data_IF_145377445283
#
_entry.id   IF_145377445283
#
_cell.length_a   1.000
_cell.length_b   1.000
_cell.length_c   1.000
_cell.angle_alpha   90.00
_cell.angle_beta   90.00
_cell.angle_gamma   90.00
#
_symmetry.space_group_name_H-M   'P 1'
#
loop_
_entity.id
_entity.type
_entity.pdbx_description
1 polymer ?
#
# COMPACT_ATOMS: atom_id res chain seq x y z
N UNK A 1 2.10 39.65 -9.56
CA UNK A 1 0.44 40.03 -9.90
C UNK A 1 -0.05 39.22 -8.49
N UNK A 2 -0.47 40.09 -7.68
CA UNK A 2 -0.85 39.96 -6.27
C UNK A 2 -2.15 41.13 -6.40
N UNK A 3 -3.60 41.28 -7.36
CA UNK A 3 -4.56 42.09 -6.65
C UNK A 3 -6.04 41.68 -6.45
N UNK A 4 -5.92 39.72 -6.56
CA UNK A 4 -7.68 39.75 -6.83
C UNK A 4 -7.84 38.88 -5.51
N UNK A 5 -6.72 38.77 -4.83
CA UNK A 5 -7.45 37.81 -3.19
C UNK A 5 -7.65 38.66 -2.23
N UNK A 6 -7.33 40.27 -2.31
CA UNK A 6 -7.22 41.33 -1.55
C UNK A 6 -8.93 41.76 -1.46
N UNK A 7 -9.40 41.50 -2.79
CA UNK A 7 -11.17 41.94 -3.03
C UNK A 7 -11.73 41.21 -2.61
N UNK A 8 -11.84 40.07 -2.24
CA UNK A 8 -12.52 38.79 -1.79
C UNK A 8 -12.55 39.01 -0.57
N UNK A 9 -11.67 39.23 0.39
CA UNK A 9 -11.70 39.34 1.74
C UNK A 9 -12.27 40.53 2.76
N UNK A 10 -12.59 41.28 1.81
CA UNK A 10 -13.64 42.46 2.52
C UNK A 10 -15.15 42.08 2.26
N UNK A 11 -15.58 40.87 1.35
CA UNK A 11 -16.96 40.99 1.38
C UNK A 11 -17.67 39.81 1.85
N UNK A 12 -16.70 39.16 3.01
CA UNK A 12 -17.18 38.20 3.64
C UNK A 12 -17.76 38.58 4.88
N UNK A 13 -17.47 40.07 5.53
CA UNK A 13 -17.09 40.46 6.92
C UNK A 13 -18.98 40.79 7.19
N UNK A 14 -20.10 40.44 6.57
CA UNK A 14 -21.44 41.25 7.06
C UNK A 14 -22.30 39.69 6.93
N UNK A 15 -21.89 38.94 7.95
CA UNK A 15 -22.88 37.94 8.41
C UNK A 15 -23.96 38.42 8.69
N UNK A 16 -25.36 38.38 7.96
CA UNK A 16 -26.40 38.94 8.50
C UNK A 16 -27.06 38.57 9.34
N UNK A 17 -27.62 39.06 10.46
CA UNK A 17 -28.45 38.72 11.54
C UNK A 17 -29.38 37.42 11.57
N UNK A 18 -28.64 36.49 11.58
CA UNK A 18 -29.49 35.44 12.14
C UNK A 18 -30.35 35.19 12.40
N UNK A 19 -31.22 34.52 11.64
CA UNK A 19 -32.85 34.60 11.49
C UNK A 19 -33.26 33.50 11.92
N UNK A 20 -34.00 33.35 13.69
CA UNK A 20 -34.14 32.35 14.39
C UNK A 20 -35.37 31.42 13.91
N UNK A 21 -35.02 30.45 13.07
CA UNK A 21 -35.87 29.16 12.98
C UNK A 21 -36.46 28.24 13.90
N UNK A 22 -37.40 28.22 14.00
CA UNK A 22 -37.79 27.17 14.75
C UNK A 22 -38.00 26.21 14.25
N UNK A 23 -38.13 24.75 15.22
CA UNK A 23 -37.88 23.24 14.55
C UNK A 23 -38.69 22.67 15.41
N UNK A 24 -39.53 21.61 15.12
CA UNK A 24 -40.09 20.38 15.86
C UNK A 24 -39.48 19.38 15.68
N UNK A 25 -38.85 18.24 16.53
CA UNK A 25 -38.32 16.77 16.16
C UNK A 25 -39.11 16.16 17.27
N UNK A 26 -39.02 14.35 17.05
CA UNK A 26 -39.41 13.66 18.17
C UNK A 26 -37.98 13.35 19.17
N UNK A 27 -38.22 13.12 19.85
CA UNK A 27 -37.39 12.66 21.01
C UNK A 27 -36.71 11.34 20.31
N UNK A 28 -35.57 10.79 20.28
CA UNK A 28 -34.65 9.37 19.61
C UNK A 28 -35.46 8.41 20.75
N UNK A 29 -35.34 8.65 21.78
CA UNK A 29 -35.85 7.40 22.80
C UNK A 29 -37.11 7.04 23.18
N UNK A 30 -37.93 8.36 23.05
CA UNK A 30 -39.30 8.24 23.81
C UNK A 30 -40.50 8.89 22.92
N UNK A 31 -39.51 9.66 22.11
CA UNK A 31 -40.97 9.87 20.38
C UNK A 31 -41.66 11.05 20.93
N UNK A 32 -41.26 11.85 22.13
CA UNK A 32 -41.89 12.94 22.94
C UNK A 32 -41.45 14.19 22.16
N UNK A 33 -42.65 14.99 21.33
CA UNK A 33 -42.15 16.07 20.57
C UNK A 33 -41.15 17.23 21.64
N UNK A 34 -40.02 17.83 20.95
CA UNK A 34 -39.59 18.44 21.35
C UNK A 34 -39.52 20.01 20.25
N UNK A 35 -39.45 21.00 20.79
CA UNK A 35 -39.56 22.47 19.99
C UNK A 35 -38.96 23.43 20.43
N UNK A 36 -38.33 23.85 19.36
CA UNK A 36 -37.20 25.18 20.15
C UNK A 36 -36.85 25.74 18.89
N UNK A 37 -35.64 26.93 18.88
CA UNK A 37 -35.05 27.51 17.74
C UNK A 37 -34.18 27.23 17.77
N UNK A 38 -33.60 26.83 16.11
CA UNK A 38 -32.61 26.58 16.15
C UNK A 38 -31.24 28.13 15.62
N UNK A 39 -30.29 27.45 16.13
CA UNK A 39 -29.09 28.89 16.34
C UNK A 39 -27.92 28.65 15.48
N UNK A 40 -27.35 29.73 14.79
CA UNK A 40 -25.80 29.76 14.13
C UNK A 40 -24.81 29.05 14.71
N UNK A 41 -24.90 28.12 16.03
CA UNK A 41 -24.50 27.17 16.41
C UNK A 41 -25.12 25.82 16.93
N UNK A 42 -24.24 24.74 17.22
CA UNK A 42 -25.22 23.51 17.36
C UNK A 42 -25.54 23.38 18.77
N UNK A 43 -26.64 22.78 18.33
CA UNK A 43 -27.62 23.24 20.41
C UNK A 43 -27.81 21.88 21.03
N UNK A 44 -27.46 21.39 22.21
CA UNK A 44 -27.98 19.85 22.85
C UNK A 44 -29.01 19.94 23.70
N UNK A 45 -30.19 19.46 23.46
CA UNK A 45 -31.82 19.81 24.63
C UNK A 45 -31.78 18.21 25.09
N UNK A 46 -31.81 18.45 26.03
CA UNK A 46 -32.15 17.24 26.98
C UNK A 46 -33.46 16.87 27.03
N UNK A 47 -34.40 15.70 26.42
CA UNK A 47 -35.65 15.60 26.68
C UNK A 47 -36.41 15.37 27.90
N UNK A 48 -37.75 16.09 28.44
CA UNK A 48 -38.09 16.12 29.87
C UNK A 48 -38.67 14.79 30.27
N UNK A 49 -38.60 14.14 29.33
CA UNK A 49 -39.30 13.01 29.56
C UNK A 49 -38.47 11.64 30.25
N UNK A 50 -37.41 11.55 29.26
CA UNK A 50 -36.03 10.43 29.43
C UNK A 50 -34.97 10.57 29.88
N UNK A 51 -34.82 12.24 29.51
CA UNK A 51 -33.04 12.84 29.85
C UNK A 51 -32.14 12.76 28.83
N UNK A 52 -32.49 12.10 27.51
CA UNK A 52 -32.07 11.19 26.69
C UNK A 52 -31.20 13.25 25.92
N UNK A 53 -30.19 12.98 25.47
CA UNK A 53 -29.68 14.10 25.02
C UNK A 53 -29.76 14.37 23.58
N UNK A 54 -30.45 15.07 22.56
CA UNK A 54 -30.98 15.10 21.68
C UNK A 54 -30.10 16.66 20.80
N UNK A 55 -29.44 15.89 19.85
CA UNK A 55 -28.49 16.86 19.19
C UNK A 55 -29.60 17.74 17.92
N UNK A 56 -29.12 18.69 17.61
CA UNK A 56 -29.86 20.12 17.16
C UNK A 56 -28.95 20.69 16.04
N UNK A 57 -29.15 20.37 14.63
CA UNK A 57 -28.00 20.86 13.76
C UNK A 57 -28.44 22.36 13.99
N UNK A 58 -27.17 23.15 13.41
CA UNK A 58 -27.69 24.85 13.27
C UNK A 58 -28.18 25.00 11.76
N UNK A 59 -28.78 26.51 11.92
CA UNK A 59 -29.56 26.92 10.41
C UNK A 59 -28.06 26.91 9.28
N UNK A 60 -28.81 26.51 8.56
CA UNK A 60 -27.90 26.18 7.30
C UNK A 60 -27.72 27.85 7.39
N UNK A 61 -26.14 28.03 6.81
CA UNK A 61 -25.41 29.02 6.21
C UNK A 61 -25.35 29.59 5.16
N UNK A 62 -26.40 28.51 4.14
CA UNK A 62 -26.63 28.51 2.57
C UNK A 62 -27.72 29.63 2.55
N UNK A 63 -27.80 30.36 1.48
CA UNK A 63 -29.28 31.08 1.12
C UNK A 63 -30.12 30.02 0.67
N UNK A 64 -31.59 30.08 1.43
CA UNK A 64 -32.57 29.53 0.79
C UNK A 64 -32.64 28.79 -0.85
N UNK A 65 -31.98 27.91 -1.35
CA UNK A 65 -32.22 27.91 -2.95
C UNK A 65 -33.40 28.03 -3.70
N UNK A 66 -33.13 29.14 -4.52
CA UNK A 66 -34.49 29.93 -4.68
C UNK A 66 -34.97 29.02 -5.79
N UNK A 67 -36.16 28.52 -5.65
CA UNK A 67 -37.14 27.56 -6.43
C UNK A 67 -36.95 27.61 -7.57
N UNK A 68 -36.49 26.42 -8.30
CA UNK A 68 -36.90 26.51 -9.90
C UNK A 68 -38.01 27.27 -10.23
N UNK A 69 -37.85 28.37 -10.88
CA UNK A 69 -38.84 28.90 -12.21
C UNK A 69 -39.69 27.96 -12.07
N UNK A 70 -40.67 27.33 -11.62
CA UNK A 70 -41.60 26.00 -12.63
C UNK A 70 -41.73 26.90 -13.83
N UNK A 71 -41.46 26.00 -14.95
CA UNK A 71 -41.01 26.70 -16.70
C UNK A 71 -42.70 26.58 -16.11
N UNK A 72 -43.32 27.44 -17.23
CA UNK A 72 -44.45 27.57 -17.69
C UNK A 72 -44.99 26.28 -19.09
N UNK A 73 -45.25 25.06 -18.20
CA UNK A 73 -45.22 24.23 -19.33
C UNK A 73 -46.18 24.28 -20.57
N UNK A 74 -45.13 24.84 -21.26
CA UNK A 74 -45.58 25.33 -22.36
C UNK A 74 -46.83 24.27 -22.99
N UNK A 75 -48.36 25.00 -23.50
CA UNK A 75 -48.87 24.35 -24.03
C UNK A 75 -48.38 23.09 -25.25
N UNK A 76 -49.24 22.10 -24.92
CA UNK A 76 -48.50 20.91 -26.39
C UNK A 76 -49.12 21.87 -27.77
N UNK A 77 -48.60 22.25 -28.35
CA UNK A 77 -49.16 22.67 -29.72
C UNK A 77 -48.74 21.62 -30.74
N UNK A 78 -50.22 21.79 -31.41
CA UNK A 78 -51.12 20.48 -31.93
C UNK A 78 -49.79 20.89 -33.15
N UNK A 79 -48.85 20.01 -33.46
CA UNK A 79 -48.51 20.17 -34.76
C UNK A 79 -48.96 19.26 -35.67
N UNK A 80 -49.22 19.32 -36.90
CA UNK A 80 -49.86 18.54 -37.49
C UNK A 80 -49.07 17.35 -38.37
N UNK A 81 -48.93 16.16 -39.32
CA UNK A 81 -48.47 15.29 -39.90
C UNK A 81 -47.69 16.00 -40.46
N UNK A 82 -46.89 15.55 -41.47
CA UNK A 82 -45.63 16.48 -42.08
C UNK A 82 -44.49 15.43 -42.17
N UNK A 83 -44.33 14.50 -43.39
CA UNK A 83 -43.89 13.64 -44.50
C UNK A 83 -42.45 14.01 -44.35
N UNK A 84 -41.42 13.38 -44.77
CA UNK A 84 -40.32 13.63 -45.26
C UNK A 84 -39.02 13.30 -44.66
N UNK A 85 -37.98 11.39 -44.48
CA UNK A 85 -37.13 11.41 -45.55
C UNK A 85 -36.15 12.56 -45.36
N UNK A 86 -35.23 12.85 -44.69
CA UNK A 86 -33.64 12.19 -45.51
C UNK A 86 -32.88 11.72 -44.27
N UNK A 87 -32.05 10.42 -44.57
CA UNK A 87 -30.47 9.71 -44.25
C UNK A 87 -29.15 10.83 -44.98
N UNK A 88 -28.50 11.23 -44.10
CA UNK A 88 -27.27 11.21 -44.87
C UNK A 88 -26.40 11.81 -43.44
N UNK A 89 -25.26 11.12 -43.09
CA UNK A 89 -24.50 11.55 -42.22
C UNK A 89 -23.63 11.39 -41.12
N UNK A 90 -22.71 10.06 -40.53
CA UNK A 90 -22.04 10.14 -39.63
C UNK A 90 -20.29 11.17 -40.26
N UNK A 91 -19.32 11.20 -39.24
CA UNK A 91 -18.50 11.68 -39.85
C UNK A 91 -17.94 13.28 -39.36
N UNK A 92 -16.78 13.49 -38.83
CA UNK A 92 -16.16 14.45 -38.58
C UNK A 92 -16.21 15.21 -37.32
N UNK A 93 -15.76 14.81 -36.04
CA UNK A 93 -15.58 14.58 -34.83
C UNK A 93 -14.55 14.09 -33.97
N UNK A 94 -13.21 13.58 -34.57
CA UNK A 94 -12.50 12.75 -34.00
C UNK A 94 -11.15 13.10 -35.31
N UNK A 95 -10.31 14.09 -34.98
CA UNK A 95 -9.05 14.04 -35.23
C UNK A 95 -8.61 15.91 -34.93
N UNK A 96 -8.03 16.55 -33.90
CA UNK A 96 -7.47 17.27 -33.62
C UNK A 96 -6.77 17.52 -32.01
N UNK A 97 -6.00 16.15 -32.01
CA UNK A 97 -5.16 16.26 -30.81
C UNK A 97 -3.87 15.71 -30.65
N UNK A 98 -3.37 15.02 -32.23
CA UNK A 98 -2.28 14.89 -32.24
C UNK A 98 -0.89 15.33 -33.15
N UNK A 99 -0.68 16.92 -32.95
CA UNK A 99 0.31 17.58 -33.03
C UNK A 99 1.10 18.36 -32.12
N UNK A 100 1.63 17.87 -31.46
CA UNK A 100 3.23 19.16 -30.58
C UNK A 100 3.48 17.85 -29.85
N UNK A 101 3.98 16.91 -30.29
CA UNK A 101 5.11 15.99 -29.78
C UNK A 101 6.15 15.84 -31.18
N UNK A 102 7.13 17.12 -31.57
CA UNK A 102 8.34 16.12 -32.21
C UNK A 102 8.98 17.52 -32.40
N UNK A 103 9.98 17.91 -31.63
CA UNK A 103 11.68 18.77 -32.06
C UNK A 103 12.23 18.66 -30.86
N UNK A 104 13.36 17.51 -30.65
CA UNK A 104 14.51 17.83 -30.27
C UNK A 104 15.32 16.34 -30.54
N UNK A 105 16.08 16.41 -31.83
CA UNK A 105 16.97 15.22 -31.97
C UNK A 105 17.68 15.56 -31.98
N UNK A 106 18.87 14.51 -31.76
CA UNK A 106 20.78 14.90 -31.86
C UNK A 106 21.25 15.47 -30.89
N UNK A 107 22.50 15.18 -30.18
CA UNK A 107 23.41 14.42 -30.56
C UNK A 107 24.11 13.41 -29.42
N UNK A 108 24.20 11.87 -29.85
CA UNK A 108 25.60 10.96 -29.24
C UNK A 108 25.01 10.65 -27.70
N UNK A 109 25.30 8.71 -27.94
CA UNK A 109 26.04 8.05 -28.58
C UNK A 109 26.00 6.66 -28.21
N UNK A 110 25.91 5.34 -28.94
CA UNK A 110 25.70 4.35 -28.42
C UNK A 110 26.90 3.62 -27.79
N UNK A 111 26.77 2.67 -26.70
CA UNK A 111 27.16 1.95 -26.33
C UNK A 111 26.49 0.33 -25.91
N UNK A 112 26.16 -0.52 -26.80
CA UNK A 112 25.46 -1.78 -26.84
C UNK A 112 25.75 -2.44 -25.42
N UNK A 113 24.90 -3.08 -24.80
CA UNK A 113 24.94 -4.35 -24.03
C UNK A 113 23.34 -4.74 -24.09
N UNK A 114 23.51 -5.96 -24.69
CA UNK A 114 22.60 -6.91 -25.23
C UNK A 114 22.40 -7.70 -24.17
N UNK A 115 20.89 -7.47 -23.34
CA UNK A 115 20.38 -8.41 -22.60
C UNK A 115 19.16 -9.21 -23.37
N UNK A 116 18.87 -10.29 -23.39
CA UNK A 116 17.63 -11.62 -23.69
C UNK A 116 16.34 -10.87 -23.37
N UNK A 117 15.36 -11.07 -23.73
CA UNK A 117 14.33 -11.05 -23.70
C UNK A 117 13.51 -12.34 -23.76
N UNK A 118 12.97 -13.28 -23.32
CA UNK A 118 12.66 -14.10 -23.57
C UNK A 118 11.17 -14.27 -24.14
N UNK A 119 10.73 -15.37 -25.11
CA UNK A 119 9.57 -14.98 -26.23
C UNK A 119 8.03 -14.81 -25.50
N UNK A 120 7.20 -14.14 -26.39
CA UNK A 120 5.65 -14.11 -26.66
C UNK A 120 5.96 -14.62 -27.79
N UNK A 121 4.81 -15.93 -27.64
CA UNK A 121 3.87 -16.57 -29.13
C UNK A 121 2.94 -16.75 -28.19
N UNK A 122 1.93 -15.78 -28.95
CA UNK A 122 0.75 -16.15 -30.37
C UNK A 122 0.07 -17.29 -30.05
N UNK A 123 -1.41 -16.69 -29.91
CA UNK A 123 -2.38 -17.32 -30.49
C UNK A 123 -2.74 -18.74 -31.41
N UNK A 124 -4.03 -19.46 -30.70
CA UNK A 124 -4.94 -20.18 -31.64
C UNK A 124 -6.16 -19.57 -31.55
N UNK A 125 -6.53 -19.53 -32.83
CA UNK A 125 -8.03 -19.34 -33.51
C UNK A 125 -8.20 -20.55 -33.61
N UNK A 126 -9.60 -20.71 -33.37
CA UNK A 126 -10.51 -22.40 -33.38
C UNK A 126 -12.09 -22.05 -33.73
N UNK A 127 -13.15 -21.72 -34.37
CA UNK A 127 -14.66 -21.25 -34.84
C UNK A 127 -14.90 -22.59 -35.21
N UNK A 128 -16.55 -22.52 -34.82
CA UNK A 128 -17.55 -23.57 -34.77
C UNK A 128 -17.49 -24.74 -33.98
N UNK A 129 -19.05 -25.04 -33.56
CA UNK A 129 -20.39 -25.43 -34.12
C UNK A 129 -21.11 -25.14 -32.56
N UNK A 130 -22.76 -24.46 -32.94
CA UNK A 130 -23.93 -24.97 -32.85
C UNK A 130 -24.31 -26.19 -31.70
N UNK A 131 -24.86 -25.94 -30.97
CA UNK A 131 -26.53 -26.50 -30.82
C UNK A 131 -27.42 -26.50 -29.96
N UNK A 132 -28.36 -25.64 -29.91
CA UNK A 132 -29.82 -25.65 -29.24
C UNK A 132 -30.08 -26.70 -28.59
N UNK A 133 -30.47 -26.95 -27.15
CA UNK A 133 -31.65 -28.03 -26.99
C UNK A 133 -32.58 -27.51 -26.10
N UNK A 134 -33.24 -27.61 -26.17
CA UNK A 134 -34.85 -26.96 -24.84
C UNK A 134 -35.16 -27.97 -23.63
N UNK A 135 -35.56 -27.82 -22.81
CA UNK A 135 -36.58 -28.26 -21.58
C UNK A 135 -36.92 -29.71 -21.94
N UNK A 136 -37.00 -30.59 -21.12
CA UNK A 136 -37.94 -31.16 -19.29
C UNK A 136 -37.77 -31.31 -18.67
N UNK A 137 -39.04 -31.46 -17.45
CA UNK A 137 -39.01 -31.63 -16.21
C UNK A 137 -38.80 -32.94 -15.48
N UNK A 138 -38.79 -33.62 -14.76
CA UNK A 138 -39.67 -34.25 -13.90
C UNK A 138 -39.40 -35.95 -13.08
N UNK A 139 -39.18 -36.26 -11.81
CA UNK A 139 -39.23 -37.17 -11.19
C UNK A 139 -38.58 -37.57 -10.54
N UNK A 140 -39.14 -37.41 -9.02
CA UNK A 140 -39.86 -38.24 -8.03
C UNK A 140 -39.59 -39.68 -8.14
N UNK A 141 -39.44 -40.11 -7.09
CA UNK A 141 -39.33 -41.78 -6.30
C UNK A 141 -38.48 -41.68 -5.27
N UNK A 142 -38.84 -41.37 -4.13
CA UNK A 142 -39.36 -42.26 -2.80
C UNK A 142 -38.66 -43.78 -3.05
N UNK A 143 -38.31 -43.68 -1.54
CA UNK A 143 -37.83 -44.67 -0.09
C UNK A 143 -37.34 -46.22 -0.77
N UNK A 144 -36.57 -46.62 -0.13
CA UNK A 144 -36.53 -47.79 0.67
C UNK A 144 -35.43 -48.25 1.76
N UNK A 145 -35.89 -48.83 2.60
CA UNK A 145 -35.24 -49.53 4.15
C UNK A 145 -34.33 -50.19 3.98
N UNK A 146 -32.96 -50.10 4.45
CA UNK A 146 -32.42 -50.74 6.01
C UNK A 146 -31.78 -52.30 5.47
N UNK A 147 -31.25 -53.44 5.98
CA UNK A 147 -30.62 -53.09 7.08
C UNK A 147 -29.20 -54.19 7.08
N UNK A 148 -28.02 -52.99 7.52
CA UNK A 148 -27.71 -54.14 8.46
C UNK A 148 -26.28 -54.56 7.79
N UNK A 149 -25.00 -54.23 8.84
CA UNK A 149 -24.04 -55.13 9.36
C UNK A 149 -22.78 -54.45 10.52
N UNK A 150 -22.69 -55.55 10.96
CA UNK A 150 -22.02 -55.85 12.50
C UNK A 150 -20.69 -55.75 12.00
N UNK A 151 -19.67 -54.69 12.62
CA UNK A 151 -17.91 -54.93 12.49
C UNK A 151 -17.64 -53.92 13.36
N UNK A 152 -17.28 -54.53 14.11
CA UNK A 152 -15.71 -54.57 15.58
C UNK A 152 -15.21 -53.26 15.94
N UNK A 153 -15.55 -52.84 16.84
CA UNK A 153 -14.96 -51.90 17.55
C UNK A 153 -13.29 -52.07 17.90
N UNK A 154 -12.34 -51.23 17.70
CA UNK A 154 -10.87 -51.15 18.16
C UNK A 154 -11.06 -49.59 19.19
N UNK A 155 -10.23 -49.71 20.52
CA UNK A 155 -9.78 -48.42 21.17
C UNK A 155 -8.96 -47.70 20.63
N UNK A 156 -8.94 -46.58 20.42
CA UNK A 156 -7.81 -45.47 20.69
C UNK A 156 -7.35 -45.68 21.87
N UNK A 157 -5.84 -45.86 22.14
CA UNK A 157 -5.14 -45.36 23.03
C UNK A 157 -4.17 -44.55 22.28
N UNK A 158 -3.95 -43.65 23.05
CA UNK A 158 -2.55 -42.66 22.74
C UNK A 158 -1.50 -43.08 22.76
N UNK A 159 -0.27 -42.29 21.87
CA UNK A 159 0.95 -42.53 21.73
C UNK A 159 1.80 -41.61 21.54
N UNK A 160 2.26 -40.74 22.52
CA UNK A 160 3.29 -40.11 22.78
C UNK A 160 4.42 -39.90 21.94
N UNK A 161 4.81 -39.07 21.39
CA UNK A 161 6.43 -39.64 20.31
C UNK A 161 7.25 -38.96 21.82
N UNK A 162 8.20 -39.52 22.52
CA UNK A 162 9.35 -39.70 23.33
C UNK A 162 10.44 -39.98 22.27
N UNK A 163 11.24 -39.42 22.13
CA UNK A 163 12.69 -39.70 21.87
C UNK A 163 13.55 -40.96 22.33
N UNK A 164 13.86 -41.56 21.63
CA UNK A 164 15.21 -42.38 22.02
C UNK A 164 16.12 -42.72 20.83
N UNK A 165 17.00 -42.85 20.83
CA UNK A 165 18.32 -43.19 21.27
C UNK A 165 18.64 -43.98 21.65
N UNK A 166 18.96 -45.22 20.45
CA UNK A 166 19.84 -46.55 20.45
C UNK A 166 19.91 -47.37 19.16
N UNK A 167 20.94 -47.82 18.86
CA UNK A 167 22.06 -48.60 19.53
C UNK A 167 21.17 -49.89 18.96
N UNK A 168 22.30 -50.64 17.64
CA UNK A 168 22.68 -51.83 17.76
C UNK A 168 21.88 -52.59 17.25
N UNK A 169 22.05 -53.51 16.00
CA UNK A 169 22.47 -54.90 15.63
C UNK A 169 22.05 -55.33 14.48
N UNK A 170 23.06 -55.42 13.64
CA UNK A 170 23.73 -57.26 13.07
C UNK A 170 22.68 -58.00 12.42
N UNK A 171 22.58 -58.42 11.21
CA UNK A 171 22.33 -59.59 11.00
C UNK A 171 22.77 -59.87 10.02
N UNK A 172 23.84 -60.74 9.49
CA UNK A 172 23.91 -61.38 8.41
C UNK A 172 23.99 -61.22 6.78
N UNK A 173 24.95 -61.26 6.27
CA UNK A 173 25.85 -62.20 5.76
C UNK A 173 25.27 -62.03 3.95
N UNK A 174 26.28 -61.56 3.15
CA UNK A 174 26.38 -61.91 1.82
C UNK A 174 27.95 -61.55 1.44
N UNK A 175 28.87 -62.43 1.73
CA UNK A 175 30.08 -62.49 0.66
C UNK A 175 29.82 -62.73 -0.28
N UNK A 176 29.90 -61.38 -1.34
CA UNK A 176 30.03 -61.82 -2.89
C UNK A 176 31.61 -60.91 -2.68
N UNK A 177 32.16 -61.92 -3.46
CA UNK A 177 33.81 -61.43 -3.34
C UNK A 177 34.15 -60.16 -4.50
N UNK A 178 35.64 -59.27 -3.84
CA UNK A 178 35.99 -57.99 -4.95
C UNK A 178 36.62 -59.14 -6.26
N UNK A 179 35.86 -58.32 -7.37
CA UNK A 179 36.56 -58.71 -8.68
C UNK A 179 35.80 -57.03 -9.14
N UNK A 180 37.15 -56.15 -9.13
CA UNK A 180 37.21 -55.03 -10.31
C UNK A 180 37.63 -54.02 -9.57
N UNK A 181 38.79 -53.43 -9.09
CA UNK A 181 39.56 -52.60 -8.87
C UNK A 181 39.73 -51.65 -10.40
N UNK A 182 38.49 -51.08 -10.66
CA UNK A 182 38.70 -50.22 -12.11
C UNK A 182 39.89 -49.35 -11.56
N UNK A 183 41.02 -49.50 -11.53
CA UNK A 183 41.96 -47.75 -11.45
C UNK A 183 41.05 -47.03 -12.24
N UNK A 184 40.47 -46.33 -11.48
CA UNK A 184 40.11 -45.10 -12.45
C UNK A 184 41.22 -43.93 -12.88
N UNK A 185 42.33 -44.46 -13.88
CA UNK A 185 43.51 -44.09 -14.87
C UNK A 185 42.30 -42.73 -15.16
N UNK A 186 42.90 -41.47 -14.14
CA UNK A 186 42.98 -40.17 -14.31
C UNK A 186 43.16 -39.67 -15.40
N UNK A 187 43.41 -39.42 -16.58
CA UNK A 187 44.25 -39.12 -17.87
C UNK A 187 44.98 -37.96 -17.56
N UNK A 188 46.01 -38.40 -17.68
CA UNK A 188 47.62 -37.26 -17.37
C UNK A 188 46.93 -36.01 -18.31
N UNK A 189 46.36 -35.35 -18.28
CA UNK A 189 45.52 -34.37 -19.32
C UNK A 189 46.69 -33.30 -18.51
N UNK A 190 47.97 -33.02 -17.79
CA UNK A 190 48.08 -32.23 -16.92
C UNK A 190 49.12 -31.60 -17.67
N UNK A 191 50.55 -32.12 -18.57
CA UNK A 191 51.60 -32.01 -19.31
C UNK A 191 51.44 -30.94 -20.16
N UNK A 192 50.46 -30.57 -21.03
CA UNK A 192 50.29 -30.03 -22.24
C UNK A 192 50.08 -28.28 -22.27
N UNK A 193 49.41 -28.17 -21.09
CA UNK A 193 49.28 -26.99 -20.99
C UNK A 193 50.48 -25.87 -20.91
N UNK A 194 51.41 -26.34 -20.65
CA UNK A 194 52.79 -25.54 -19.99
C UNK A 194 53.28 -24.79 -20.99
N UNK A 195 53.57 -25.64 -22.65
CA UNK A 195 53.77 -24.89 -23.69
C UNK A 195 53.57 -23.57 -24.36
N UNK A 196 52.52 -23.46 -23.65
CA UNK A 196 51.76 -21.67 -24.22
C UNK A 196 52.70 -20.66 -23.51
N UNK A 197 53.54 -20.97 -22.31
CA UNK A 197 53.72 -19.92 -21.44
C UNK A 197 54.80 -19.69 -22.13
N UNK A 198 55.30 -18.41 -22.85
CA UNK A 198 55.92 -17.60 -23.42
C UNK A 198 55.63 -16.36 -23.02
N UNK A 199 56.72 -15.95 -22.29
CA UNK A 199 57.14 -14.88 -21.34
C UNK A 199 56.74 -13.25 -21.37
N UNK A 200 56.47 -13.42 -22.96
CA UNK A 200 55.55 -12.07 -23.33
C UNK A 200 54.38 -12.40 -23.30
N UNK A 201 53.40 -13.24 -23.98
CA UNK A 201 52.35 -13.39 -23.82
C UNK A 201 51.36 -13.53 -22.27
N UNK A 202 52.54 -13.86 -21.14
CA UNK A 202 52.24 -13.61 -19.63
C UNK A 202 52.29 -11.78 -19.12
N UNK A 203 53.32 -11.36 -20.25
CA UNK A 203 53.29 -9.93 -20.43
C UNK A 203 51.76 -8.76 -20.26
N UNK A 204 51.21 -9.83 -21.84
CA UNK A 204 50.31 -9.11 -22.31
C UNK A 204 49.07 -9.40 -21.99
N UNK A 205 48.90 -10.57 -21.41
CA UNK A 205 47.21 -10.87 -20.40
C UNK A 205 47.54 -9.94 -19.26
N UNK A 206 48.94 -10.00 -18.70
CA UNK A 206 48.76 -9.05 -17.48
C UNK A 206 48.31 -7.67 -17.55
N UNK A 207 48.69 -7.00 -18.61
CA UNK A 207 48.48 -5.67 -19.27
C UNK A 207 47.16 -5.52 -19.66
N UNK A 208 46.21 -6.29 -19.95
CA UNK A 208 44.83 -6.82 -20.19
C UNK A 208 44.19 -6.71 -18.84
N UNK A 209 44.51 -7.33 -18.19
CA UNK A 209 44.08 -7.46 -16.87
C UNK A 209 43.67 -6.25 -16.63
N UNK A 210 45.13 -5.82 -16.24
CA UNK A 210 45.23 -4.50 -15.54
C UNK A 210 44.15 -3.13 -16.36
N UNK A 211 44.18 -3.06 -17.75
CA UNK A 211 42.90 -2.31 -18.19
C UNK A 211 41.56 -2.74 -18.12
N UNK A 212 41.80 -3.76 -17.96
CA UNK A 212 40.22 -4.54 -17.67
C UNK A 212 39.53 -3.86 -16.10
N UNK A 213 40.31 -4.41 -15.23
CA UNK A 213 40.08 -3.52 -14.08
C UNK A 213 40.23 -2.63 -13.99
N UNK A 214 40.87 -1.28 -14.68
CA UNK A 214 41.06 0.06 -14.52
C UNK A 214 39.28 0.44 -15.50
N UNK A 215 39.17 -0.39 -16.36
CA UNK A 215 37.60 0.03 -16.92
C UNK A 215 36.82 -0.11 -15.57
N UNK A 216 36.62 -1.14 -15.36
CA UNK A 216 35.33 -1.77 -14.76
C UNK A 216 35.70 -0.64 -13.32
N UNK A 217 36.64 0.10 -12.71
CA UNK A 217 36.98 0.57 -11.44
C UNK A 217 36.27 1.87 -12.08
N UNK A 218 36.36 2.33 -13.17
CA UNK A 218 36.14 3.62 -14.08
C UNK A 218 34.46 3.74 -13.60
N UNK A 219 34.04 2.37 -14.55
CA UNK A 219 32.44 2.41 -14.15
C UNK A 219 31.81 2.25 -13.12
N UNK A 220 32.65 1.22 -12.56
CA UNK A 220 31.74 1.54 -10.78
C UNK A 220 31.66 2.96 -9.99
N UNK A 221 32.99 3.37 -10.30
CA UNK A 221 32.93 4.79 -9.56
C UNK A 221 31.71 5.49 -9.76
N UNK A 222 31.68 5.64 -11.49
CA UNK A 222 31.15 6.91 -11.96
C UNK A 222 29.22 6.11 -11.42
N UNK A 223 29.27 5.13 -11.28
CA UNK A 223 28.17 4.70 -11.26
C UNK A 223 27.63 5.00 -9.46
N UNK A 224 28.44 5.13 -8.70
CA UNK A 224 28.30 5.13 -7.50
C UNK A 224 28.17 6.47 -7.11
N UNK A 225 28.83 7.34 -7.88
CA UNK A 225 28.44 8.73 -8.02
C UNK A 225 27.46 9.40 -8.48
N UNK A 226 26.41 8.30 -9.15
CA UNK A 226 25.40 8.72 -10.27
C UNK A 226 24.51 8.13 -8.98
N UNK A 227 24.47 6.89 -8.61
CA UNK A 227 23.51 6.62 -7.48
C UNK A 227 23.75 7.73 -5.79
N UNK A 228 24.42 7.98 -6.16
CA UNK A 228 24.68 9.38 -4.51
C UNK A 228 23.45 10.62 -5.11
N UNK A 229 24.04 11.10 -6.36
CA UNK A 229 23.37 12.25 -6.86
C UNK A 229 21.59 11.24 -7.18
N UNK A 230 21.11 10.42 -7.93
CA UNK A 230 19.96 10.18 -8.07
C UNK A 230 18.89 9.96 -6.48
N UNK A 231 19.74 9.33 -5.47
CA UNK A 231 18.88 9.28 -4.11
C UNK A 231 18.64 10.73 -3.58
N UNK A 232 19.27 11.93 -3.85
CA UNK A 232 18.60 13.36 -3.61
C UNK A 232 17.66 13.62 -4.03
N UNK A 233 17.97 13.06 -5.32
CA UNK A 233 16.91 13.92 -6.53
C UNK A 233 15.77 13.39 -6.60
N UNK A 234 15.45 11.82 -6.33
CA UNK A 234 14.67 11.10 -6.66
C UNK A 234 13.49 11.57 -5.05
N UNK A 235 14.13 11.46 -4.01
CA UNK A 235 13.70 12.11 -2.67
C UNK A 235 13.28 12.90 -2.67
N UNK A 236 13.53 14.44 -3.23
CA UNK A 236 12.97 15.64 -3.09
C UNK A 236 12.06 15.53 -4.33
N UNK A 237 12.05 14.62 -5.62
CA UNK A 237 10.90 14.78 -6.88
C UNK A 237 9.66 13.66 -5.71
N UNK A 238 9.69 13.04 -4.76
CA UNK A 238 9.02 12.12 -4.20
C UNK A 238 8.15 12.58 -2.98
N UNK A 239 9.09 13.46 -2.58
CA UNK A 239 8.64 14.59 -1.52
C UNK A 239 7.68 15.48 -2.00
N UNK A 240 7.66 16.02 -2.94
CA UNK A 240 6.73 16.86 -3.62
C UNK A 240 5.37 16.69 -4.13
N UNK A 241 5.48 15.30 -4.97
CA UNK A 241 4.76 14.42 -5.59
C UNK A 241 3.86 13.61 -4.34
N UNK A 242 4.20 13.29 -2.77
CA UNK A 242 3.56 13.18 -2.04
C UNK A 242 2.83 13.79 -1.45
N UNK A 243 3.35 15.53 -0.95
CA UNK A 243 2.69 16.73 -0.79
C UNK A 243 1.61 17.27 -1.49
N UNK A 244 1.90 16.69 -2.97
CA UNK A 244 0.36 16.79 -4.66
C UNK A 244 -0.52 15.55 -4.05
N UNK A 245 -0.60 15.05 -2.87
CA UNK A 245 -1.34 13.49 -3.21
C UNK A 245 -1.10 12.29 -3.58
N UNK A 246 0.06 12.63 -4.94
CA UNK A 246 0.04 11.70 -6.36
C UNK A 246 0.85 10.45 -5.33
N UNK A 247 0.15 9.73 -4.37
CA UNK A 247 1.16 8.74 -4.37
C UNK A 247 1.71 7.18 -4.72
N UNK A 248 1.20 7.29 -5.86
CA UNK A 248 1.77 6.04 -6.73
C UNK A 248 2.84 6.75 -7.35
N UNK A 249 2.93 8.00 -8.23
CA UNK A 249 4.19 8.70 -8.75
C UNK A 249 5.10 8.85 -7.23
N UNK A 250 4.86 9.12 -6.26
CA UNK A 250 5.47 9.46 -5.34
C UNK A 250 6.34 7.89 -4.85
N UNK A 251 5.49 6.73 -4.94
CA UNK A 251 6.22 5.69 -4.64
C UNK A 251 7.26 5.20 -5.63
N UNK A 252 7.01 5.22 -7.02
CA UNK A 252 8.11 5.25 -8.33
C UNK A 252 9.01 6.00 -8.01
N UNK A 253 9.24 7.50 -7.53
CA UNK A 253 10.41 8.67 -7.14
C UNK A 253 11.12 7.51 -5.90
N UNK A 254 10.96 7.03 -5.01
CA UNK A 254 11.26 6.62 -3.77
C UNK A 254 11.62 4.92 -3.93
N UNK A 255 11.12 4.60 -5.35
CA UNK A 255 11.59 2.88 -5.68
C UNK A 255 12.90 3.39 -6.46
N UNK A 256 13.08 4.29 -7.31
CA UNK A 256 14.38 4.65 -7.70
C UNK A 256 15.44 5.23 -6.67
N UNK A 257 15.17 5.31 -5.35
CA UNK A 257 16.38 6.62 -4.60
C UNK A 257 16.33 4.98 -4.00
N UNK A 258 15.68 3.90 -3.49
CA UNK A 258 15.59 2.78 -2.46
C UNK A 258 16.92 2.05 -3.57
N UNK A 259 16.71 1.93 -5.28
CA UNK A 259 17.44 1.01 -6.14
C UNK A 259 18.85 1.82 -5.74
N UNK A 260 18.56 2.89 -5.64
CA UNK A 260 20.23 3.53 -5.85
C UNK A 260 21.13 4.02 -4.61
N UNK A 261 20.27 3.31 -3.48
CA UNK A 261 21.06 3.35 -2.14
C UNK A 261 21.31 1.97 -2.03
N UNK A 262 20.45 0.70 -2.55
CA UNK A 262 21.24 -0.49 -2.85
C UNK A 262 22.39 -0.91 -3.60
N UNK A 263 22.76 0.37 -4.75
CA UNK A 263 23.99 0.24 -5.13
C UNK A 263 24.99 0.52 -4.94
N UNK A 264 24.40 1.43 -3.52
CA UNK A 264 25.46 2.73 -2.86
C UNK A 264 25.88 0.98 -1.99
N UNK A 265 25.54 -0.20 -1.52
CA UNK A 265 25.82 -1.29 -0.48
C UNK A 265 25.49 -0.64 0.48
N UNK A 266 25.17 0.84 1.27
CA UNK A 266 25.01 1.27 2.50
C UNK A 266 23.78 0.70 3.28
N UNK A 267 24.90 -0.22 4.47
CA UNK A 267 23.47 -0.38 5.61
C UNK A 267 23.27 0.78 6.40
N UNK A 268 23.46 1.78 6.56
CA UNK A 268 23.30 3.60 7.02
C UNK A 268 21.90 3.50 7.02
N UNK A 269 21.65 4.72 7.88
CA UNK A 269 20.22 5.04 8.51
C UNK A 269 19.13 5.61 7.40
N UNK A 270 20.11 6.57 6.83
CA UNK A 270 19.13 6.83 5.50
C UNK A 270 18.81 5.83 4.30
N UNK A 271 19.48 4.66 3.70
CA UNK A 271 19.27 3.97 3.02
C UNK A 271 17.67 3.10 3.71
N UNK A 272 17.91 2.42 5.03
CA UNK A 272 16.32 2.01 5.64
C UNK A 272 15.73 3.16 5.37
N UNK A 273 15.58 4.49 5.50
CA UNK A 273 14.58 5.34 5.89
C UNK A 273 13.51 5.23 4.17
N UNK A 274 14.92 5.37 3.56
CA UNK A 274 14.17 5.74 1.99
C UNK A 274 13.49 4.07 1.65
N UNK A 275 14.01 3.08 2.00
CA UNK A 275 13.16 1.84 2.09
C UNK A 275 11.92 1.30 2.74
N UNK A 276 12.25 2.35 3.93
CA UNK A 276 10.78 2.06 4.90
C UNK A 276 9.69 3.22 4.02
N UNK A 277 9.93 4.60 3.55
CA UNK A 277 9.37 5.41 2.90
C UNK A 277 8.46 4.85 1.75
N UNK A 278 9.35 4.05 0.47
CA UNK A 278 8.92 3.44 -0.33
C UNK A 278 7.85 2.53 -0.03
N UNK A 279 7.87 1.54 1.01
CA UNK A 279 7.28 0.35 1.22
C UNK A 279 5.96 1.28 1.59
N UNK A 280 5.62 2.20 2.58
CA UNK A 280 4.92 2.50 3.09
C UNK A 280 3.91 3.49 1.97
N UNK A 281 4.39 4.12 0.48
CA UNK A 281 3.85 4.71 -0.16
C UNK A 281 2.87 3.53 -1.15
N UNK A 282 4.24 2.39 -1.20
CA UNK A 282 3.74 1.52 -2.17
C UNK A 282 2.33 0.51 -1.64
N UNK A 283 2.46 0.84 -0.37
CA UNK A 283 1.40 0.04 0.31
C UNK A 283 0.14 1.03 0.49
N UNK A 284 0.78 2.43 0.19
CA UNK A 284 -0.63 3.84 0.10
C UNK A 284 -1.35 3.45 -0.86
N UNK A 285 -0.56 3.08 -2.00
CA UNK A 285 -0.60 3.34 -3.72
C UNK A 285 -1.76 2.37 -3.74
N UNK A 286 -1.67 1.27 -2.84
CA UNK A 286 -2.19 -0.30 -3.61
C UNK A 286 -3.11 -0.64 -2.35
N UNK A 287 -3.98 0.65 -1.97
CA UNK A 287 -5.01 0.19 -1.00
C UNK A 287 -6.25 -0.24 -1.43
N UNK A 288 -6.86 -1.03 -0.93
CA UNK A 288 -8.23 -1.68 -1.48
C UNK A 288 -8.80 -0.55 -1.60
N UNK A 289 -9.59 -0.35 -3.04
CA UNK A 289 -10.78 0.67 -3.07
C UNK A 289 -11.99 -0.11 -1.88
N UNK A 290 -12.21 -1.35 -1.87
CA UNK A 290 -13.32 -2.23 -0.69
C UNK A 290 -12.72 -2.14 0.24
N UNK A 291 -13.93 -1.87 1.45
CA UNK A 291 -13.55 -1.93 2.60
C UNK A 291 -13.28 -3.25 3.49
N UNK A 292 -12.60 -3.44 4.41
CA UNK A 292 -13.30 -5.04 5.00
C UNK A 292 -13.69 -5.31 5.75
N UNK A 293 -14.41 -4.62 5.85
CA UNK A 293 -16.30 -4.71 6.54
C UNK A 293 -16.97 -5.39 5.12
N UNK A 294 -17.20 -4.21 4.00
CA UNK A 294 -18.01 -4.78 2.93
C UNK A 294 -17.56 -6.35 2.26
N UNK A 295 -15.99 -6.74 2.24
CA UNK A 295 -15.66 -7.95 1.95
C UNK A 295 -16.31 -9.36 3.23
N UNK A 296 -15.99 -8.93 4.19
CA UNK A 296 -16.66 -10.05 5.31
C UNK A 296 -18.11 -9.59 4.90
N UNK A 297 -18.82 -8.48 4.89
CA UNK A 297 -20.42 -8.27 4.73
C UNK A 297 -20.98 -9.37 3.07
N UNK A 298 -20.02 -9.53 2.38
CA UNK A 298 -20.21 -10.35 1.16
C UNK A 298 -19.63 -11.62 1.27
N UNK A 299 -18.74 -12.02 2.36
CA UNK A 299 -18.10 -13.52 2.63
C UNK A 299 -19.43 -13.92 3.41
N UNK A 300 -20.04 -13.24 4.28
CA UNK A 300 -21.60 -14.01 5.55
C UNK A 300 -22.45 -14.25 4.54
N UNK A 301 -22.57 -13.11 3.37
CA UNK A 301 -23.92 -13.29 2.82
C UNK A 301 -23.69 -14.23 1.58
N UNK A 302 -22.88 -14.87 1.27
CA UNK A 302 -22.61 -15.91 0.20
C UNK A 302 -22.69 -17.36 1.66
N UNK A 303 -21.94 -17.44 2.33
CA UNK A 303 -21.80 -18.24 3.26
C UNK A 303 -22.90 -18.52 3.64
N UNK A 304 -24.14 -17.60 3.57
CA UNK A 304 -25.85 -17.77 4.35
C UNK A 304 -26.25 -18.57 3.23
N UNK A 305 -25.91 -18.46 1.88
CA UNK A 305 -26.78 -19.11 0.79
C UNK A 305 -26.22 -20.53 0.95
N UNK A 306 -24.99 -20.98 1.53
CA UNK A 306 -24.80 -22.24 1.63
C UNK A 306 -23.41 -22.48 0.08
N UNK A 307 -22.96 -21.16 -0.32
CA UNK A 307 -22.34 -21.54 -1.41
C UNK A 307 -20.52 -21.95 -0.63
N UNK A 308 -20.38 -23.03 -1.21
CA UNK A 308 -19.38 -23.74 -1.09
C UNK A 308 -17.64 -23.14 -1.23
N UNK A 309 -18.06 -22.62 -2.80
CA UNK A 309 -16.73 -21.91 -3.56
C UNK A 309 -16.26 -20.75 -2.84
N UNK A 310 -17.17 -19.81 -1.97
CA UNK A 310 -17.37 -18.44 -1.50
C UNK A 310 -15.67 -18.39 -1.27
N UNK A 311 -14.99 -19.12 -0.26
CA UNK A 311 -13.64 -19.02 0.13
C UNK A 311 -12.75 -18.55 -1.10
N UNK A 312 -12.72 -19.59 -2.05
CA UNK A 312 -11.91 -19.16 -2.75
C UNK A 312 -11.75 -18.35 -4.03
N UNK A 313 -13.48 -17.94 -4.43
CA UNK A 313 -13.84 -16.63 -5.24
C UNK A 313 -13.41 -15.29 -4.41
N UNK A 314 -13.67 -15.20 -3.05
CA UNK A 314 -13.44 -14.20 -2.22
C UNK A 314 -12.04 -13.79 -1.98
N UNK A 315 -11.27 -15.05 -2.24
CA UNK A 315 -9.63 -14.71 -2.41
C UNK A 315 -8.92 -14.67 -3.24
N UNK A 316 -9.36 -15.03 -4.40
CA UNK A 316 -9.29 -14.72 -5.81
C UNK A 316 -9.39 -13.49 -6.44
N UNK A 317 -10.62 -13.04 -5.81
CA UNK A 317 -11.10 -11.56 -6.01
C UNK A 317 -10.42 -10.64 -5.26
N UNK A 318 -9.78 -11.09 -3.99
CA UNK A 318 -9.13 -9.57 -3.36
C UNK A 318 -7.91 -10.68 -2.56
N UNK A 319 -7.13 -11.32 -3.51
CA UNK A 319 -6.25 -11.86 -2.72
C UNK A 319 -4.74 -10.58 -3.48
N UNK A 320 -3.70 -10.15 -2.42
CA UNK A 320 -2.74 -9.15 -3.10
C UNK A 320 -3.81 -7.69 -2.32
N UNK A 321 -4.41 -7.55 -1.97
CA UNK A 321 -5.12 -6.28 -1.98
C UNK A 321 -4.89 -5.81 -0.37
N UNK A 322 -4.26 -4.42 -0.71
CA UNK A 322 -3.79 -3.80 0.94
C UNK A 322 -4.80 -3.44 2.20
N UNK A 323 -4.41 -3.33 3.24
CA UNK A 323 -5.71 -2.43 4.06
C UNK A 323 -5.01 -2.37 4.94
N UNK A 324 -5.36 -1.25 5.43
CA UNK A 324 -4.95 -0.10 6.71
C UNK A 324 -5.48 -0.68 7.48
N UNK A 325 -4.83 -0.70 8.76
CA UNK A 325 -5.15 -1.45 9.75
C UNK A 325 -4.37 -0.28 10.94
N UNK A 326 -5.38 0.00 11.73
CA UNK A 326 -5.16 0.62 13.01
C UNK A 326 -5.85 -0.36 14.07
N UNK A 327 -4.93 -0.65 15.11
CA UNK A 327 -5.81 -1.49 16.37
C UNK A 327 -4.48 -1.90 17.21
N UNK A 328 -5.07 -2.57 18.46
CA UNK A 328 -3.86 -2.87 19.27
C UNK A 328 -3.12 -4.33 18.99
N UNK A 329 -1.84 -4.39 19.01
CA UNK A 329 -1.26 -5.91 19.16
C UNK A 329 -0.58 -5.96 20.57
N UNK A 330 -0.91 -7.16 20.52
CA UNK A 330 -0.82 -8.01 21.89
C UNK A 330 0.44 -9.07 21.31
N UNK A 331 1.68 -10.06 22.13
CA UNK A 331 2.25 -10.78 22.46
C UNK A 331 2.23 -11.44 23.63
N UNK A 332 1.85 -12.35 23.63
CA UNK A 332 1.36 -13.11 25.03
C UNK A 332 3.11 -13.54 25.42
N UNK A 333 3.98 -14.21 24.92
CA UNK A 333 5.18 -14.51 25.05
C UNK A 333 6.26 -14.78 23.49
N UNK A 334 7.46 -14.67 24.05
CA UNK A 334 8.12 -14.07 22.63
C UNK A 334 7.89 -15.02 21.68
N UNK A 335 7.86 -16.18 21.69
CA UNK A 335 7.81 -17.44 20.79
C UNK A 335 6.09 -16.92 20.00
N UNK A 336 5.44 -16.30 20.48
CA UNK A 336 3.84 -16.83 20.37
C UNK A 336 3.56 -15.92 19.13
N UNK A 337 2.65 -16.12 18.06
CA UNK A 337 2.41 -15.16 17.12
C UNK A 337 1.53 -13.87 17.79
N UNK A 338 2.01 -12.86 17.11
CA UNK A 338 1.39 -11.84 17.52
C UNK A 338 -0.42 -11.54 17.39
N UNK A 339 -0.84 -11.07 18.22
CA UNK A 339 -2.44 -11.44 18.53
C UNK A 339 -2.79 -9.55 18.08
N UNK A 340 -3.50 -9.77 17.09
CA UNK A 340 -4.30 -8.37 16.76
C UNK A 340 -5.93 -8.71 16.92
N UNK A 341 -6.13 -7.28 17.76
CA UNK A 341 -7.16 -7.30 18.33
C UNK A 341 -7.81 -6.06 17.57
N UNK A 342 -9.27 -7.03 16.81
CA UNK A 342 -9.80 -6.40 16.01
C UNK A 342 -11.37 -6.51 16.64
N UNK A 343 -11.66 -5.57 17.23
CA UNK A 343 -13.19 -5.74 17.86
C UNK A 343 -14.34 -5.20 16.78
N UNK A 344 -14.17 -6.64 15.57
CA UNK A 344 -15.53 -5.92 14.10
C UNK A 344 -16.10 -7.44 14.77
N UNK A 345 -17.70 -6.49 14.91
CA UNK A 345 -18.59 -7.93 14.69
C UNK A 345 -18.97 -7.91 13.24
N UNK A 346 -18.94 -9.38 12.64
CA UNK A 346 -20.12 -9.32 10.73
C UNK A 346 -20.32 -10.05 10.96
N UNK A 347 -21.88 -10.59 11.06
CA UNK A 347 -23.34 -11.29 11.03
C UNK A 347 -23.17 -11.71 12.07
N UNK A 348 -22.53 -11.16 13.61
CA UNK A 348 -23.11 -11.77 14.67
C UNK A 348 -21.52 -12.35 15.16
N UNK A 349 -20.77 -12.86 14.23
CA UNK A 349 -19.23 -13.05 14.45
C UNK A 349 -18.72 -12.32 13.99
N UNK A 350 -17.34 -12.90 15.70
CA UNK A 350 -16.39 -11.94 15.66
C UNK A 350 -15.29 -12.05 14.51
N UNK A 351 -14.74 -11.22 14.49
CA UNK A 351 -13.32 -11.24 13.75
C UNK A 351 -11.87 -11.62 14.34
N UNK A 352 -11.44 -12.42 13.84
CA UNK A 352 -9.92 -12.79 13.92
C UNK A 352 -9.40 -12.10 13.08
N UNK A 353 -7.78 -11.20 13.83
CA UNK A 353 -6.77 -10.86 12.66
C UNK A 353 -5.84 -11.85 12.73
N UNK A 354 -5.05 -13.00 11.72
CA UNK A 354 -3.85 -13.43 12.07
C UNK A 354 -2.97 -12.74 10.94
N UNK A 355 -2.48 -11.83 11.96
CA UNK A 355 -1.54 -11.46 11.01
C UNK A 355 -0.03 -11.82 12.13
N UNK A 356 0.39 -12.93 10.88
CA UNK A 356 2.02 -13.34 11.73
C UNK A 356 3.35 -12.76 10.34
N UNK A 357 3.45 -10.75 10.88
CA UNK A 357 3.99 -10.13 9.73
C UNK A 357 5.20 -10.37 10.25
N UNK A 358 6.31 -10.18 9.34
CA UNK A 358 7.87 -10.17 9.79
C UNK A 358 8.15 -9.15 10.21
N UNK A 359 7.33 -7.64 9.94
CA UNK A 359 7.62 -6.15 10.49
C UNK A 359 7.54 -6.52 12.26
N UNK A 360 6.80 -7.58 12.89
CA UNK A 360 6.30 -7.27 14.19
C UNK A 360 7.13 -7.98 14.77
N UNK A 361 7.58 -9.36 14.28
CA UNK A 361 8.89 -10.00 14.41
C UNK A 361 10.18 -9.29 15.35
N UNK A 362 10.69 -8.31 14.26
CA UNK A 362 11.65 -6.60 15.47
C UNK A 362 11.31 -6.22 15.95
N UNK A 363 9.64 -5.88 16.47
CA UNK A 363 9.12 -5.11 17.19
C UNK A 363 9.31 -5.48 18.75
N UNK A 364 9.48 -4.53 19.91
CA UNK A 364 9.57 -4.58 21.48
C UNK A 364 8.11 -5.10 21.81
N UNK A 365 6.92 -6.08 21.36
CA UNK A 365 5.82 -5.85 21.76
C UNK A 365 5.70 -6.97 22.89
N UNK A 366 5.43 -6.12 24.04
CA UNK A 366 4.92 -6.39 25.18
C UNK A 366 3.80 -7.43 25.19
N UNK A 367 3.64 -7.88 26.46
CA UNK A 367 1.69 -8.61 27.15
C UNK A 367 0.73 -7.44 27.14
N UNK A 368 1.28 -6.22 27.37
CA UNK A 368 0.43 -4.73 27.59
C UNK A 368 -0.28 -4.94 25.53
N UNK A 369 -1.24 -4.49 25.95
CA UNK A 369 -1.89 -4.02 24.36
C UNK A 369 -1.23 -2.79 24.42
N UNK A 370 -0.51 -2.63 22.55
CA UNK A 370 -0.03 -1.56 22.27
C UNK A 370 -0.40 -0.97 20.32
N UNK A 371 -0.77 0.25 20.55
CA UNK A 371 -1.66 0.82 19.14
C UNK A 371 -0.24 0.21 18.39
N UNK A 372 -0.73 0.10 17.18
CA UNK A 372 0.18 0.10 16.07
C UNK A 372 -1.09 0.54 14.42
N UNK A 373 -0.60 1.41 13.66
CA UNK A 373 -1.17 1.51 12.47
C UNK A 373 0.10 0.98 11.47
N UNK A 374 -0.77 -0.44 10.96
CA UNK A 374 0.41 -0.80 9.80
C UNK A 374 -0.62 -1.30 8.57
N UNK A 375 -0.23 -0.98 7.17
CA UNK A 375 -0.68 -1.69 6.30
C UNK A 375 -0.37 -3.46 5.97
N UNK A 376 -0.77 -4.49 5.68
CA UNK A 376 -0.92 -5.81 4.90
C UNK A 376 -1.67 -6.01 3.52
N UNK A 377 -1.32 -7.04 2.99
CA UNK A 377 -1.79 -7.72 2.05
C UNK A 377 -2.79 -8.50 2.24
N UNK A 378 -4.05 -8.55 2.26
CA UNK A 378 -4.72 -9.85 2.34
C UNK A 378 -4.27 -11.02 2.03
N UNK A 379 -4.19 -12.28 2.61
CA UNK A 379 -3.58 -13.45 1.84
C UNK A 379 -5.44 -14.51 1.75
N UNK A 380 -5.74 -14.89 2.69
CA UNK A 380 -7.39 -15.64 2.54
C UNK A 380 -8.32 -14.70 3.83
N UNK A 381 -9.71 -15.18 3.52
CA UNK A 381 -10.73 -14.93 4.44
C UNK A 381 -11.28 -16.29 4.49
N UNK A 382 -11.47 -16.26 5.70
CA UNK A 382 -11.99 -18.12 6.16
C UNK A 382 -13.09 -17.70 7.33
N UNK A 383 -14.23 -18.83 7.47
CA UNK A 383 -14.93 -18.96 8.92
C UNK A 383 -14.47 -20.32 9.81
N UNK A 384 -14.02 -19.57 10.38
CA UNK A 384 -13.83 -21.22 11.43
C UNK A 384 -14.77 -21.33 12.41
N UNK A 385 -15.20 -22.81 12.62
CA UNK A 385 -16.30 -22.98 13.10
C UNK A 385 -15.87 -23.14 14.67
N UNK A 386 -14.76 -23.68 15.24
CA UNK A 386 -14.39 -23.83 16.50
C UNK A 386 -13.30 -23.50 17.00
N UNK A 387 -13.26 -23.33 18.19
CA UNK A 387 -14.26 -23.75 19.17
C UNK A 387 -15.28 -22.87 19.41
N UNK A 388 -15.96 -21.33 18.99
CA UNK A 388 -16.56 -20.43 18.73
C UNK A 388 -16.50 -20.45 17.01
N UNK A 389 -17.42 -19.94 16.45
CA UNK A 389 -17.40 -19.33 15.16
C UNK A 389 -17.03 -18.20 15.07
N UNK A 390 -16.42 -17.92 14.08
CA UNK A 390 -15.39 -16.59 13.77
C UNK A 390 -14.62 -16.33 12.26
N UNK A 391 -15.03 -15.27 11.98
CA UNK A 391 -14.20 -14.58 10.72
C UNK A 391 -12.88 -14.74 11.46
N UNK A 392 -11.74 -15.47 9.87
CA UNK A 392 -10.07 -15.35 10.06
C UNK A 392 -9.63 -14.48 8.98
N UNK A 393 -8.76 -13.51 9.59
CA UNK A 393 -8.42 -12.89 8.01
C UNK A 393 -6.90 -12.94 8.07
N UNK A 394 -6.36 -14.01 7.30
CA UNK A 394 -4.71 -13.97 7.19
C UNK A 394 -4.76 -13.21 6.15
N UNK A 395 -3.02 -11.98 6.61
CA UNK A 395 -2.44 -11.57 6.18
C UNK A 395 -1.10 -12.24 5.23
N UNK A 396 -0.58 -11.89 4.11
CA UNK A 396 0.58 -12.69 3.84
C UNK A 396 1.73 -11.42 4.89
N UNK A 397 2.85 -12.47 5.39
CA UNK A 397 3.75 -12.49 6.01
C UNK A 397 4.91 -11.68 5.85
N UNK A 398 5.17 -11.27 4.39
CA UNK A 398 5.86 -10.07 4.04
C UNK A 398 5.61 -9.19 3.37
N UNK A 399 4.24 -8.60 3.36
CA UNK A 399 3.52 -7.65 3.15
C UNK A 399 3.41 -6.63 4.57
N UNK A 400 3.91 -7.27 6.13
CA UNK A 400 3.35 -5.74 6.90
C UNK A 400 4.22 -4.74 6.60
N UNK A 401 3.91 -3.65 6.83
CA UNK A 401 4.05 -2.56 7.11
C UNK A 401 4.38 -1.48 7.68
N UNK A 402 4.97 -1.07 8.54
CA UNK A 402 4.20 0.03 9.82
C UNK A 402 4.25 1.31 9.05
N UNK A 403 2.83 2.35 9.62
CA UNK A 403 3.21 3.85 8.86
C UNK A 403 3.92 4.46 9.95
N UNK A 404 5.26 5.20 9.54
CA UNK A 404 6.30 5.75 10.33
C UNK A 404 5.58 7.32 10.30
N UNK A 405 5.65 7.60 9.08
CA UNK A 405 5.61 9.46 8.31
C UNK A 405 4.17 9.36 8.61
N UNK A 406 4.28 11.14 9.20
CA UNK A 406 2.90 11.91 9.27
C UNK A 406 3.01 11.90 7.58
N UNK A 407 3.74 12.59 7.03
CA UNK A 407 2.93 12.69 5.54
C UNK A 407 2.02 12.11 4.36
N UNK A 408 2.73 10.61 4.96
CA UNK A 408 2.18 9.55 3.98
C UNK A 408 0.71 9.42 4.73
N UNK A 409 0.75 9.20 6.33
CA UNK A 409 -0.82 9.23 6.74
C UNK A 409 -1.75 10.58 6.45
N UNK A 410 -1.36 11.98 6.05
CA UNK A 410 -1.62 12.84 5.67
C UNK A 410 -2.40 12.27 4.34
N UNK A 411 -1.71 12.03 3.74
CA UNK A 411 -2.05 12.34 1.79
C UNK A 411 -2.60 11.08 1.78
N UNK A 412 -3.14 9.98 3.00
CA UNK A 412 -4.47 9.16 3.16
C UNK A 412 -5.46 9.55 3.53
N UNK A 413 -5.64 10.65 3.89
CA UNK A 413 -6.64 11.61 4.97
C UNK A 413 -6.64 11.38 6.37
N UNK A 414 -5.68 10.79 7.31
CA UNK A 414 -5.51 10.44 7.97
C UNK A 414 -5.10 12.17 9.32
N UNK A 415 -6.11 12.75 9.99
CA UNK A 415 -5.77 13.06 10.70
C UNK A 415 -4.72 13.80 12.02
N UNK A 416 -4.03 14.58 11.40
CA UNK A 416 -2.74 14.11 13.05
C UNK A 416 -3.31 15.15 14.19
N UNK A 417 -4.09 15.88 13.95
CA UNK A 417 -4.53 17.23 14.90
C UNK A 417 -5.82 16.42 15.63
N UNK A 418 -6.90 16.00 14.86
CA UNK A 418 -7.94 15.75 15.35
C UNK A 418 -8.96 14.78 15.80
N UNK A 419 -9.05 14.54 17.20
CA UNK A 419 -9.53 13.54 17.37
C UNK A 419 -8.85 12.48 17.54
N UNK A 420 -8.15 12.54 18.65
CA UNK A 420 -7.20 11.30 18.68
C UNK A 420 -7.95 9.97 19.28
N UNK A 421 -7.28 8.56 18.73
CA UNK A 421 -8.41 7.29 18.38
C UNK A 421 -9.04 7.04 20.19
N UNK A 422 -9.61 7.07 20.17
CA UNK A 422 -10.55 6.44 20.92
C UNK A 422 -10.17 4.97 21.53
N UNK A 423 -9.05 4.72 21.47
CA UNK A 423 -8.91 3.24 22.10
C UNK A 423 -8.34 3.22 23.74
N UNK A 424 -9.75 2.61 24.49
CA UNK A 424 -9.50 2.68 25.78
C UNK A 424 -9.42 3.76 26.66
N UNK A 425 -10.28 4.77 26.13
CA UNK A 425 -10.38 6.48 26.62
C UNK A 425 -9.53 7.11 26.90
N UNK A 426 -7.87 6.86 26.08
CA UNK A 426 -6.88 7.90 25.83
C UNK A 426 -6.90 8.20 24.80
N UNK A 427 -7.62 9.31 24.42
CA UNK A 427 -6.93 9.86 23.00
C UNK A 427 -5.25 9.78 22.90
N UNK A 428 -4.30 9.20 22.39
CA UNK A 428 -3.11 9.02 21.88
C UNK A 428 -3.04 10.09 20.99
N UNK A 429 -2.19 11.13 20.76
CA UNK A 429 -2.34 12.07 19.21
C UNK A 429 -1.22 11.15 18.37
N UNK A 430 -1.96 10.57 17.04
CA UNK A 430 -1.48 10.10 15.76
C UNK A 430 0.09 10.63 15.96
N UNK A 431 0.76 11.45 16.27
CA UNK A 431 1.89 12.12 16.27
C UNK A 431 3.07 11.36 17.00
N UNK A 432 2.42 10.94 17.87
CA UNK A 432 3.38 10.28 19.27
C UNK A 432 2.92 8.68 18.83
N UNK A 433 2.30 8.36 18.14
CA UNK A 433 2.24 6.97 18.32
C UNK A 433 3.35 6.92 16.72
N UNK A 434 2.95 7.53 15.86
CA UNK A 434 3.90 7.85 14.74
C UNK A 434 5.55 7.63 15.29
N UNK A 435 5.55 8.58 16.26
CA UNK A 435 6.98 8.60 16.91
C UNK A 435 7.64 7.31 17.37
N UNK A 436 6.62 6.38 18.34
CA UNK A 436 7.16 5.61 18.37
C UNK A 436 7.33 4.47 17.83
N UNK A 437 6.90 4.30 17.08
CA UNK A 437 6.53 3.33 15.92
C UNK A 437 7.86 3.54 14.94
N UNK A 438 8.67 4.56 14.88
CA UNK A 438 9.82 5.00 14.19
C UNK A 438 10.51 4.78 15.13
N UNK A 439 10.55 4.77 16.70
CA UNK A 439 11.27 4.60 17.77
C UNK A 439 11.72 2.87 17.47
N UNK A 440 10.63 2.47 17.38
CA UNK A 440 11.16 0.64 17.29
C UNK A 440 11.49 0.11 16.00
N UNK A 441 11.56 0.83 15.13
CA UNK A 441 12.28 0.50 13.49
C UNK A 441 13.78 0.61 13.63
N UNK A 442 14.28 1.42 15.00
CA UNK A 442 15.75 1.73 14.88
C UNK A 442 15.50 3.57 14.07
N UNK A 443 14.94 4.00 13.55
CA UNK A 443 14.85 4.59 12.54
C UNK A 443 14.42 5.90 12.61
N UNK A 444 14.33 6.20 14.36
CA UNK A 444 14.84 7.49 14.97
C UNK A 444 16.22 8.19 14.44
N UNK A 445 16.05 9.22 14.00
CA UNK A 445 17.08 10.12 13.36
C UNK A 445 18.18 10.43 14.44
N UNK A 446 19.39 9.77 14.55
CA UNK A 446 20.52 11.00 15.24
C UNK A 446 20.20 12.42 14.73
N UNK A 447 19.58 13.02 13.99
CA UNK A 447 19.04 14.43 13.77
C UNK A 447 19.72 15.33 14.93
N UNK A 448 20.49 16.21 15.09
CA UNK A 448 20.60 17.68 15.44
C UNK A 448 20.92 17.08 16.93
N UNK A 449 21.57 16.00 17.83
CA UNK A 449 22.41 16.04 18.55
C UNK A 449 23.43 16.69 17.98
N UNK A 450 23.12 18.56 17.95
CA UNK A 450 24.60 19.77 17.29
C UNK A 450 25.67 18.26 18.06
N UNK A 451 26.45 18.19 17.02
CA UNK A 451 27.99 17.76 16.87
C UNK A 451 28.43 19.05 17.57
N UNK A 452 29.10 18.81 18.89
CA UNK A 452 29.28 20.29 19.68
C UNK A 452 30.92 20.14 19.42
N UNK A 453 30.75 20.23 18.04
CA UNK A 453 32.14 20.51 17.33
C UNK A 453 31.90 20.67 15.66
N UNK A 454 30.97 20.56 15.41
CA UNK A 454 31.21 21.39 14.31
C UNK A 454 31.57 23.01 14.10
N UNK A 455 32.38 23.27 13.95
CA UNK A 455 32.65 24.69 13.97
C UNK A 455 31.44 25.17 13.43
N UNK A 456 30.92 26.27 13.55
CA UNK A 456 30.22 26.93 13.18
C UNK A 456 30.97 27.98 12.05
N UNK A 457 30.24 27.44 10.48
CA UNK A 457 30.44 27.96 9.27
C UNK A 457 31.66 29.41 10.06
N UNK A 458 32.43 29.22 9.43
CA UNK A 458 33.58 30.08 9.96
C UNK A 458 32.82 31.32 8.93
N UNK A 459 32.21 32.58 9.35
CA UNK A 459 31.61 33.43 8.36
C UNK A 459 32.49 34.17 7.45
N UNK A 460 31.83 33.94 6.57
CA UNK A 460 32.60 33.93 5.47
C UNK A 460 32.19 35.88 5.51
N UNK A 461 33.55 36.04 5.96
CA UNK A 461 33.40 37.78 5.58
C UNK A 461 33.05 38.34 4.55
N UNK A 462 32.03 39.38 4.24
CA UNK A 462 32.04 40.22 3.87
C UNK A 462 33.31 40.59 2.15
N UNK A 463 32.81 39.97 1.65
CA UNK A 463 33.53 39.73 -0.03
C UNK A 463 32.77 41.00 -0.36
N UNK A 464 33.24 42.43 -0.47
CA UNK A 464 33.57 43.15 -1.25
C UNK A 464 31.69 43.61 -2.07
N UNK A 465 31.19 44.22 -1.80
CA UNK A 465 30.16 44.64 -3.02
C UNK A 465 31.13 45.56 -3.73
N UNK A 466 30.86 45.21 -5.16
CA UNK A 466 31.57 45.97 -6.31
C UNK A 466 30.77 46.44 -6.92
N UNK A 467 30.02 47.58 -6.45
CA UNK A 467 29.37 48.68 -6.61
C UNK A 467 30.64 50.43 -6.19
N UNK A 468 31.51 49.99 -5.66
CA UNK A 468 32.34 51.19 -5.08
C UNK A 468 33.31 51.86 -5.87
N UNK A 469 33.84 51.30 -7.22
CA UNK A 469 34.67 51.27 -8.25
C UNK A 469 33.91 52.67 -9.32
N UNK A 470 32.77 52.86 -9.35
CA UNK A 470 32.89 53.44 -11.09
C UNK A 470 32.38 55.15 -10.23
N UNK A 471 32.53 55.28 -9.35
CA UNK A 471 32.40 57.23 -9.38
C UNK A 471 33.36 57.69 -8.98
N UNK A 472 34.57 57.97 -9.64
CA UNK A 472 36.08 58.00 -9.43
C UNK A 472 36.47 58.34 -11.11
N UNK A 473 35.95 58.92 -11.87
CA UNK A 473 36.21 59.28 -13.17
C UNK A 473 35.09 60.32 -14.11
N UNK A 474 34.79 61.43 -13.34
CA UNK A 474 33.88 62.26 -14.31
C UNK A 474 34.39 63.59 -13.36
N UNK A 475 34.78 64.30 -13.76
CA UNK A 475 35.41 66.34 -14.20
C UNK A 475 37.09 66.18 -14.37
N UNK A 476 37.79 66.86 -15.13
CA UNK A 476 37.17 67.73 -15.56
C UNK A 476 37.57 68.07 -17.45
N UNK A 477 37.41 68.89 -17.50
CA UNK A 477 37.44 70.16 -18.61
C UNK A 477 38.44 71.23 -18.19
N UNK A 478 38.69 71.91 -19.49
CA UNK A 478 39.48 73.37 -19.32
C UNK A 478 39.80 73.61 -20.55
#
# INVERSE_FOLDING_TARGET
MPGWLSRASGAIRKTPAAVEEPFERACIQCGLPLAGVRTAKPQVISCSACSQQNFILPVSPYPPLKEPRQRKRDKPGKRAAGAGRNSSGPDDAAQQEQAETADIRTVAGHAAVTVASPETGTSDTGSADSATREAMPGRSGSGQRAPGRKGRSRPSTGGSVVLQAGQGREADGQIAAPAGRRRLRLPAAGAAAWRFYTPVRAVVAGCLLVLLLTVWWGVRRRNLEQAAVTIHLAEHNGDALLAEGRLGAAAEEFARAAEAADLLDRGDMQSRRVHQKHQELLAAARLSSTSLVEILELAASRQGRGDVDWPEQLTESHAGSWFLLETAVTRAAADRPVEVSCPLMIAGLPVQLRADLNVFQSLPIEASPQQAIFAAALLRVSAEQTPEPHWVLEFRPDSGILLTRPGVCEALGLSLDEGGLVSGGQEQPLRALLARQMGWLELEEAEDRPTAGDPAPAAEGDRDDPAALEEENRHEPR
#
